data_IF_661427382255
#
_entry.id   IF_661427382255
#
_cell.length_a   1.000
_cell.length_b   1.000
_cell.length_c   1.000
_cell.angle_alpha   90.00
_cell.angle_beta   90.00
_cell.angle_gamma   90.00
#
_symmetry.space_group_name_H-M   'P 1'
#
loop_
_entity.id
_entity.type
_entity.pdbx_description
1 polymer ?
#
# COMPACT_ATOMS: atom_id res chain seq x y z
N UNK A 1 -59.00 -0.83 82.47
CA UNK A 1 -58.68 -0.31 81.31
C UNK A 1 -57.28 -0.16 80.93
N UNK A 2 -56.61 -1.11 80.22
CA UNK A 2 -55.41 -1.31 79.88
C UNK A 2 -55.14 -1.02 78.36
N UNK A 3 -54.89 -0.10 77.75
CA UNK A 3 -54.54 0.21 75.96
C UNK A 3 -53.39 -0.56 75.61
N UNK A 4 -52.87 -1.59 75.80
CA UNK A 4 -51.69 -2.33 74.61
C UNK A 4 -51.27 -0.97 73.17
N UNK A 5 -50.51 -0.71 73.67
CA UNK A 5 -50.09 -0.14 72.33
C UNK A 5 -49.62 -1.01 70.45
N UNK A 6 -49.73 -0.13 69.79
CA UNK A 6 -49.91 -0.27 68.35
C UNK A 6 -48.24 -1.97 67.44
N UNK A 7 -48.41 -2.10 67.17
CA UNK A 7 -47.82 -3.11 66.33
C UNK A 7 -46.86 -2.54 65.38
N UNK A 8 -45.67 -2.54 65.72
CA UNK A 8 -44.66 -2.29 64.93
C UNK A 8 -44.97 -2.91 63.14
N UNK A 9 -44.07 -1.84 62.51
CA UNK A 9 -44.41 -2.03 60.54
C UNK A 9 -43.11 -3.14 60.84
N UNK A 10 -43.16 -4.08 60.10
CA UNK A 10 -42.69 -5.46 59.04
C UNK A 10 -41.45 -4.98 58.97
N UNK A 11 -40.10 -4.65 59.18
CA UNK A 11 -38.93 -4.25 58.36
C UNK A 11 -39.28 -4.83 56.85
N UNK A 12 -39.02 -4.77 55.76
CA UNK A 12 -38.94 -5.64 54.90
C UNK A 12 -37.66 -6.10 54.70
N UNK A 13 -37.57 -7.17 55.03
CA UNK A 13 -35.72 -8.06 54.96
C UNK A 13 -35.39 -7.86 53.19
N UNK A 14 -34.44 -7.30 52.93
CA UNK A 14 -33.81 -7.16 51.77
C UNK A 14 -33.22 -8.32 51.41
N UNK A 15 -33.04 -8.52 50.15
CA UNK A 15 -32.81 -10.02 49.11
C UNK A 15 -31.32 -10.40 50.73
N UNK A 16 -31.61 -11.69 50.59
CA UNK A 16 -30.65 -12.43 50.90
C UNK A 16 -29.00 -12.25 50.14
N UNK A 17 -27.96 -12.17 50.97
CA UNK A 17 -26.79 -12.15 50.30
C UNK A 17 -26.58 -13.22 49.13
N UNK A 18 -27.24 -14.23 49.52
CA UNK A 18 -27.15 -15.81 48.37
C UNK A 18 -28.21 -14.96 46.94
N UNK A 19 -28.94 -14.50 47.13
CA UNK A 19 -29.97 -13.76 46.28
C UNK A 19 -28.77 -12.71 45.63
N UNK A 20 -28.12 -12.02 46.35
CA UNK A 20 -27.29 -10.79 45.44
C UNK A 20 -26.49 -11.55 45.17
N UNK A 21 -25.68 -12.53 45.55
CA UNK A 21 -24.71 -13.26 44.73
C UNK A 21 -25.12 -13.92 43.32
N UNK A 22 -26.20 -14.86 43.48
CA UNK A 22 -26.99 -15.22 42.23
C UNK A 22 -27.21 -14.46 41.23
N UNK A 23 -27.50 -13.15 41.89
CA UNK A 23 -27.90 -11.93 40.63
C UNK A 23 -26.67 -11.92 39.76
N UNK A 24 -25.71 -11.65 40.57
CA UNK A 24 -24.15 -11.00 40.01
C UNK A 24 -23.50 -12.26 39.45
N UNK A 25 -23.53 -13.09 39.90
CA UNK A 25 -22.92 -14.22 38.73
C UNK A 25 -23.75 -14.25 37.49
N UNK A 26 -24.93 -14.07 37.63
CA UNK A 26 -25.89 -13.90 36.05
C UNK A 26 -25.73 -13.00 35.54
N UNK A 27 -25.32 -11.70 35.69
CA UNK A 27 -25.36 -10.91 35.66
C UNK A 27 -23.53 -10.70 34.31
N UNK A 28 -22.66 -11.45 35.17
CA UNK A 28 -21.04 -11.71 35.03
C UNK A 28 -21.05 -12.82 33.68
N UNK A 29 -22.02 -13.89 34.15
CA UNK A 29 -22.55 -14.57 32.64
C UNK A 29 -22.68 -14.18 31.78
N UNK A 30 -23.89 -13.18 31.76
CA UNK A 30 -24.58 -12.36 30.70
C UNK A 30 -23.37 -11.72 29.93
N UNK A 31 -22.83 -11.00 30.59
CA UNK A 31 -21.56 -9.91 30.35
C UNK A 31 -20.64 -10.51 29.50
N UNK A 32 -20.37 -12.16 29.93
CA UNK A 32 -19.09 -12.95 29.20
C UNK A 32 -19.58 -13.20 28.52
N UNK A 33 -20.20 -13.85 28.09
CA UNK A 33 -21.34 -14.37 27.09
C UNK A 33 -21.15 -13.33 25.79
N UNK A 34 -21.74 -12.04 26.29
CA UNK A 34 -22.19 -10.72 25.36
C UNK A 34 -20.72 -10.44 24.81
N UNK A 35 -19.82 -10.39 25.98
CA UNK A 35 -18.29 -9.96 25.09
C UNK A 35 -17.59 -11.33 24.44
N UNK A 36 -18.23 -12.23 24.58
CA UNK A 36 -17.64 -13.42 23.63
C UNK A 36 -18.45 -13.60 22.05
N UNK A 37 -19.21 -13.26 22.14
CA UNK A 37 -20.02 -13.23 20.97
C UNK A 37 -19.58 -12.16 20.20
N UNK A 38 -19.32 -10.80 20.85
CA UNK A 38 -18.94 -9.57 20.03
C UNK A 38 -17.55 -9.75 19.50
N UNK A 39 -16.65 -10.53 20.56
CA UNK A 39 -15.29 -10.81 19.99
C UNK A 39 -15.69 -11.61 18.77
N UNK A 40 -16.52 -12.77 18.85
CA UNK A 40 -16.31 -13.73 17.62
C UNK A 40 -17.03 -13.03 16.01
N UNK A 41 -18.13 -12.05 16.36
CA UNK A 41 -18.57 -11.59 15.55
C UNK A 41 -17.45 -10.11 14.59
N UNK A 42 -16.74 -9.93 15.62
CA UNK A 42 -15.40 -9.34 15.40
C UNK A 42 -14.33 -10.14 14.78
N UNK A 43 -13.98 -11.10 14.96
CA UNK A 43 -13.20 -11.81 14.70
C UNK A 43 -13.71 -12.16 12.96
N UNK A 44 -15.02 -12.59 13.10
CA UNK A 44 -15.84 -13.06 12.04
C UNK A 44 -15.70 -11.93 10.73
N UNK A 45 -15.97 -10.61 10.92
CA UNK A 45 -15.94 -9.25 9.89
C UNK A 45 -14.72 -9.08 9.54
N UNK A 46 -13.61 -9.17 10.23
CA UNK A 46 -12.02 -8.82 10.09
C UNK A 46 -11.90 -9.95 9.13
N UNK A 47 -12.12 -11.64 9.10
CA UNK A 47 -12.13 -12.31 8.53
C UNK A 47 -12.65 -12.41 6.95
N UNK A 48 -13.70 -11.67 6.79
CA UNK A 48 -14.69 -11.43 6.11
C UNK A 48 -13.94 -10.24 4.85
N UNK A 49 -13.46 -9.21 5.69
CA UNK A 49 -12.68 -7.90 5.12
C UNK A 49 -11.56 -8.25 4.67
N UNK A 50 -10.93 -9.66 4.77
CA UNK A 50 -9.55 -9.78 4.24
C UNK A 50 -9.95 -10.49 2.53
N UNK A 51 -11.29 -10.93 2.69
CA UNK A 51 -11.49 -11.23 1.08
C UNK A 51 -12.77 -10.13 0.34
N UNK A 52 -12.60 -9.21 0.59
CA UNK A 52 -13.12 -7.61 0.12
C UNK A 52 -12.32 -6.56 -0.98
N UNK A 53 -11.55 -7.50 -1.82
CA UNK A 53 -11.06 -7.00 -2.70
C UNK A 53 -11.75 -5.86 -3.66
N UNK A 54 -10.63 -4.75 -3.41
CA UNK A 54 -10.83 -2.96 -3.72
C UNK A 54 -10.11 -2.90 -5.13
N UNK A 55 -10.46 -2.02 -6.21
CA UNK A 55 -9.64 -1.21 -6.72
C UNK A 55 -9.62 0.43 -6.44
N UNK A 56 -8.40 0.74 -6.12
CA UNK A 56 -8.41 2.10 -5.64
C UNK A 56 -7.52 2.79 -6.84
N UNK A 57 -8.25 4.08 -7.49
CA UNK A 57 -7.54 4.70 -8.57
C UNK A 57 -7.04 6.20 -8.27
N UNK A 58 -5.95 6.57 -8.37
CA UNK A 58 -5.52 7.73 -8.26
C UNK A 58 -4.85 8.33 -9.73
N UNK A 59 -5.04 9.86 -9.75
CA UNK A 59 -4.68 10.36 -11.21
C UNK A 59 -3.53 11.06 -10.41
N UNK A 60 -2.42 11.10 -11.17
CA UNK A 60 -1.14 11.42 -10.37
C UNK A 60 -1.06 12.71 -11.30
N UNK A 61 -0.70 14.11 -11.00
CA UNK A 61 -0.40 15.29 -11.78
C UNK A 61 1.06 15.19 -11.99
N UNK A 62 1.19 15.54 -13.83
CA UNK A 62 2.61 16.06 -13.86
C UNK A 62 3.80 16.18 -12.62
N UNK A 63 4.88 15.17 -12.58
CA UNK A 63 5.69 15.32 -11.65
C UNK A 63 6.28 16.93 -11.09
N UNK A 64 6.27 17.65 -10.29
CA UNK A 64 6.26 19.45 -9.60
C UNK A 64 7.74 19.64 -10.63
N UNK A 65 8.76 18.77 -10.08
CA UNK A 65 10.29 18.86 -10.57
C UNK A 65 10.28 18.59 -12.42
N UNK A 66 9.37 18.11 -13.17
CA UNK A 66 9.42 17.90 -14.27
C UNK A 66 8.52 18.49 -14.94
N UNK A 67 8.33 19.65 -15.32
CA UNK A 67 7.41 20.61 -15.85
C UNK A 67 7.18 19.83 -17.52
N UNK A 68 6.00 19.33 -17.78
CA UNK A 68 5.93 19.37 -19.08
C UNK A 68 6.29 20.59 -20.24
N UNK A 69 6.98 19.74 -21.27
CA UNK A 69 7.19 20.98 -22.11
C UNK A 69 5.70 21.70 -23.06
N UNK A 70 4.28 21.60 -22.17
CA UNK A 70 3.31 22.44 -22.92
C UNK A 70 3.66 23.85 -22.26
N UNK A 71 4.06 24.66 -23.24
CA UNK A 71 3.77 25.99 -22.81
C UNK A 71 2.87 26.77 -22.41
N UNK A 72 1.43 26.07 -22.33
CA UNK A 72 -0.30 26.33 -22.40
C UNK A 72 -0.40 26.50 -20.75
N UNK A 73 0.15 25.84 -20.24
CA UNK A 73 0.28 25.41 -18.53
C UNK A 73 1.16 26.92 -18.16
N UNK A 74 0.16 28.05 -17.75
CA UNK A 74 0.40 29.15 -16.82
C UNK A 74 0.50 28.81 -15.94
N UNK A 75 0.99 28.93 -14.40
CA UNK A 75 0.56 28.16 -13.53
C UNK A 75 -0.31 29.86 -12.59
N UNK A 76 -1.44 28.73 -12.20
CA UNK A 76 -2.74 30.09 -11.51
C UNK A 76 -1.91 30.83 -10.24
N UNK A 77 -2.07 31.78 -10.53
CA UNK A 77 -1.68 33.32 -9.50
C UNK A 77 -2.46 33.03 -8.04
N UNK A 78 -1.56 32.84 -7.35
CA UNK A 78 -2.68 32.97 -6.06
C UNK A 78 -2.14 34.11 -5.75
N UNK A 79 -3.30 35.33 -5.83
CA UNK A 79 -2.88 36.75 -5.23
C UNK A 79 -4.27 37.15 -5.96
N UNK A 80 -5.98 36.84 -4.85
CA UNK A 80 -6.23 37.73 -4.44
C UNK A 80 -7.52 37.01 -3.77
N UNK A 81 -7.42 36.73 -2.49
CA UNK A 81 -8.87 36.54 -1.37
C UNK A 81 -7.94 37.35 0.31
N UNK A 82 -8.47 38.15 0.11
CA UNK A 82 -8.39 38.58 1.11
C UNK A 82 -9.23 40.22 1.36
N UNK A 83 -11.23 40.13 1.06
CA UNK A 83 -11.54 41.54 1.88
C UNK A 83 -13.06 41.58 1.61
N UNK A 84 -13.88 41.31 2.97
CA UNK A 84 -15.55 42.07 2.36
C UNK A 84 -16.36 41.34 2.11
N UNK A 85 -16.99 40.47 3.17
CA UNK A 85 -18.71 40.68 2.75
C UNK A 85 -19.12 42.20 2.66
N UNK A 86 -19.93 41.91 1.63
CA UNK A 86 -22.17 42.51 1.91
C UNK A 86 -22.95 41.48 0.92
N UNK A 87 -23.78 41.75 1.24
CA UNK A 87 -25.14 41.78 0.74
C UNK A 87 -25.17 40.26 -0.19
N UNK A 88 -26.12 40.19 0.06
CA UNK A 88 -27.11 38.72 -0.88
C UNK A 88 -27.46 39.04 -2.63
N UNK A 89 -26.95 39.13 -3.43
CA UNK A 89 -27.13 39.17 -4.79
C UNK A 89 -27.38 37.73 -5.00
N UNK A 90 -28.34 37.49 -6.34
CA UNK A 90 -28.82 35.90 -6.79
C UNK A 90 -27.70 35.04 -7.52
N UNK A 91 -28.07 34.23 -7.20
CA UNK A 91 -26.98 33.05 -7.58
C UNK A 91 -26.58 33.22 -8.83
N UNK A 92 -25.15 33.66 -8.99
CA UNK A 92 -24.85 33.66 -10.72
C UNK A 92 -25.21 31.97 -11.62
N UNK A 93 -24.89 31.85 -12.86
CA UNK A 93 -25.55 30.95 -13.57
C UNK A 93 -24.46 30.00 -13.22
N UNK A 94 -24.59 28.35 -12.50
CA UNK A 94 -23.64 27.29 -12.48
C UNK A 94 -22.79 27.73 -13.59
N UNK A 95 -21.80 28.05 -13.53
CA UNK A 95 -20.23 27.33 -14.49
C UNK A 95 -20.56 26.25 -15.00
N UNK A 96 -20.18 25.83 -16.59
CA UNK A 96 -20.02 24.30 -16.64
C UNK A 96 -18.72 23.67 -15.81
N UNK A 97 -19.08 22.72 -15.10
CA UNK A 97 -18.08 21.62 -14.45
C UNK A 97 -16.74 21.85 -15.07
N UNK A 98 -15.79 22.13 -14.40
CA UNK A 98 -14.23 22.07 -14.75
C UNK A 98 -14.45 20.80 -15.77
N UNK A 99 -13.66 20.94 -16.64
CA UNK A 99 -12.94 19.90 -18.00
C UNK A 99 -12.42 19.24 -17.46
N UNK A 100 -12.75 18.06 -17.37
CA UNK A 100 -12.14 16.36 -16.84
C UNK A 100 -10.70 16.89 -17.23
N UNK A 101 -9.81 16.40 -16.42
CA UNK A 101 -8.29 16.40 -16.63
C UNK A 101 -7.89 15.16 -18.38
N UNK A 102 -7.37 15.84 -18.70
CA UNK A 102 -7.00 15.65 -19.88
C UNK A 102 -6.71 14.00 -19.67
N UNK A 103 -7.06 12.86 -20.69
CA UNK A 103 -6.99 10.78 -19.43
C UNK A 103 -6.00 10.95 -19.53
N UNK A 104 -4.59 10.14 -18.37
CA UNK A 104 -3.88 10.00 -18.33
C UNK A 104 -2.94 9.48 -19.45
N UNK A 105 -1.79 9.59 -19.41
CA UNK A 105 -1.17 9.00 -20.67
C UNK A 105 -0.55 7.67 -20.51
N UNK A 106 -0.38 7.39 -19.42
CA UNK A 106 -0.44 6.07 -19.16
C UNK A 106 -0.96 6.02 -17.66
N UNK A 107 -1.73 4.20 -17.26
CA UNK A 107 -2.45 4.09 -16.33
C UNK A 107 -1.82 2.72 -16.01
N UNK A 108 -1.12 2.39 -14.58
CA UNK A 108 -0.52 1.25 -14.54
C UNK A 108 -1.36 0.58 -13.30
N UNK A 109 -1.55 -0.53 -13.36
CA UNK A 109 -1.70 -1.28 -12.13
C UNK A 109 -0.95 -1.93 -11.37
N UNK A 110 -1.30 -1.85 -10.44
CA UNK A 110 -0.24 -2.29 -9.19
C UNK A 110 -0.89 -3.01 -8.87
N UNK A 111 -0.11 -4.54 -8.29
CA UNK A 111 -0.29 -5.23 -7.53
C UNK A 111 0.52 -5.69 -6.70
N UNK A 112 0.66 -6.42 -5.25
CA UNK A 112 1.64 -6.21 -4.35
C UNK A 112 0.91 -7.47 -3.37
N UNK A 113 1.73 -8.45 -2.52
CA UNK A 113 1.21 -9.23 -1.47
C UNK A 113 0.28 -9.83 -1.77
N UNK A 114 0.10 -10.83 -2.47
CA UNK A 114 -0.86 -11.71 -2.99
C UNK A 114 -1.13 -12.99 -2.08
N UNK A 115 0.34 -13.08 -1.33
CA UNK A 115 0.16 -14.51 -0.58
C UNK A 115 -0.91 -15.42 -0.87
N UNK A 116 -0.56 -16.23 -2.20
CA UNK A 116 -1.20 -17.07 -2.61
C UNK A 116 -0.87 -18.28 -1.73
N UNK A 117 -1.78 -19.21 -0.73
CA UNK A 117 -1.72 -20.48 -0.77
C UNK A 117 -3.28 -20.68 -0.71
N UNK A 118 -3.43 -22.45 -0.39
CA UNK A 118 -4.36 -23.26 -0.69
C UNK A 118 -5.70 -22.51 -0.22
N UNK A 119 -6.87 -22.03 -0.84
CA UNK A 119 -8.13 -21.27 -0.19
C UNK A 119 -7.66 -20.49 -0.19
N UNK A 120 -7.16 -19.68 -1.48
CA UNK A 120 -7.76 -18.31 -1.74
C UNK A 120 -7.85 -18.54 -3.51
N UNK A 121 -8.55 -19.54 -3.41
CA UNK A 121 -9.41 -19.36 -4.81
C UNK A 121 -10.14 -18.30 -5.40
N UNK A 122 -10.38 -17.62 -4.55
CA UNK A 122 -11.31 -16.29 -4.68
C UNK A 122 -10.67 -15.26 -5.09
N UNK A 123 -9.47 -15.51 -4.91
CA UNK A 123 -8.81 -13.87 -5.07
C UNK A 123 -7.71 -14.21 -6.71
N UNK A 124 -7.75 -15.35 -6.84
CA UNK A 124 -7.54 -15.93 -8.31
C UNK A 124 -8.49 -15.34 -9.44
N UNK A 125 -10.01 -15.48 -8.73
CA UNK A 125 -11.27 -15.61 -9.63
C UNK A 125 -11.17 -14.13 -9.71
N UNK A 126 -10.96 -13.08 -8.63
CA UNK A 126 -11.08 -11.72 -8.72
C UNK A 126 -9.84 -11.47 -9.38
N UNK A 127 -8.80 -11.83 -10.09
CA UNK A 127 -7.39 -11.41 -10.28
C UNK A 127 -7.48 -11.26 -12.05
N UNK A 128 -8.27 -12.99 -11.96
CA UNK A 128 -9.03 -13.05 -13.36
C UNK A 128 -9.82 -12.01 -14.03
N UNK A 129 -10.75 -11.96 -13.26
CA UNK A 129 -11.59 -10.39 -13.78
C UNK A 129 -10.83 -9.44 -13.69
N UNK A 130 -10.28 -9.12 -12.76
CA UNK A 130 -9.20 -7.49 -13.32
C UNK A 130 -8.56 -7.87 -14.41
N UNK A 131 -7.84 -9.08 -15.11
CA UNK A 131 -7.01 -9.22 -15.96
C UNK A 131 -8.32 -8.98 -17.14
N UNK A 132 -9.38 -9.53 -17.33
CA UNK A 132 -10.04 -8.80 -18.42
C UNK A 132 -10.59 -7.48 -19.09
N UNK A 133 -9.55 -6.57 -17.78
CA UNK A 133 -10.08 -4.99 -17.95
C UNK A 133 -8.65 -4.55 -18.48
N UNK A 134 -7.60 -5.11 -18.94
CA UNK A 134 -6.83 -4.72 -19.56
C UNK A 134 -6.92 -3.97 -20.87
N UNK A 135 -6.08 -2.69 -20.77
CA UNK A 135 -5.93 -1.74 -22.29
C UNK A 135 -7.51 -1.26 -21.79
N UNK A 136 -8.47 -1.64 -20.94
CA UNK A 136 -9.69 -0.69 -20.98
C UNK A 136 -9.18 -0.15 -19.40
N UNK A 137 -9.08 -0.32 -18.63
CA UNK A 137 -8.85 0.40 -17.35
C UNK A 137 -7.47 0.68 -16.53
N UNK A 138 -6.27 -0.36 -17.80
CA UNK A 138 -4.66 0.18 -17.53
C UNK A 138 -4.15 -0.63 -18.80
N UNK A 139 -2.78 -0.13 -18.70
CA UNK A 139 -2.24 -0.18 -19.84
C UNK A 139 -0.67 -1.04 -19.26
N UNK A 140 -0.94 -0.99 -18.38
CA UNK A 140 0.80 -1.33 -17.80
C UNK A 140 0.82 -1.96 -16.44
N UNK A 141 1.06 -3.62 -16.02
CA UNK A 141 0.76 -4.41 -14.99
C UNK A 141 2.37 -4.08 -14.16
N UNK A 142 2.33 -4.22 -13.27
CA UNK A 142 3.84 -3.59 -11.91
C UNK A 142 3.22 -4.53 -10.57
N UNK A 143 3.93 -5.47 -10.46
CA UNK A 143 4.16 -6.73 -9.08
C UNK A 143 5.19 -6.70 -8.35
N UNK A 144 5.04 -5.82 -7.35
CA UNK A 144 5.76 -5.73 -6.08
C UNK A 144 6.27 -6.67 -4.82
N UNK A 145 6.22 -7.62 -5.20
CA UNK A 145 6.78 -9.29 -4.57
C UNK A 145 5.73 -9.58 -3.91
N UNK A 146 5.95 -10.82 -2.62
CA UNK A 146 5.41 -11.33 -1.69
C UNK A 146 3.76 -12.09 -2.68
N UNK A 147 4.18 -12.70 -3.57
CA UNK A 147 3.41 -13.27 -4.67
C UNK A 147 2.68 -14.86 -3.91
N UNK A 148 3.96 -15.19 -3.03
CA UNK A 148 3.70 -16.50 -2.22
C UNK A 148 3.39 -16.10 -0.80
N UNK A 149 2.42 -16.74 -0.18
CA UNK A 149 2.17 -17.53 1.26
C UNK A 149 3.47 -18.06 1.32
N UNK A 150 4.80 -18.33 2.31
CA UNK A 150 5.77 -18.70 2.92
C UNK A 150 4.80 -20.60 3.06
N UNK A 151 5.57 -20.92 3.98
CA UNK A 151 5.46 -22.83 4.21
C UNK A 151 3.93 -23.31 3.41
N UNK A 152 3.12 -22.28 3.04
CA UNK A 152 1.68 -23.26 2.25
C UNK A 152 1.80 -22.32 0.99
N UNK A 153 2.52 -21.39 0.19
CA UNK A 153 2.20 -20.95 -1.12
C UNK A 153 2.24 -22.15 -1.87
N UNK A 154 1.08 -21.38 -2.72
CA UNK A 154 0.75 -22.18 -3.85
C UNK A 154 1.32 -21.72 -4.88
N UNK A 155 2.02 -22.04 -5.65
CA UNK A 155 2.63 -21.41 -7.17
C UNK A 155 1.87 -21.95 -8.14
N UNK A 156 0.61 -22.89 -8.14
CA UNK A 156 0.20 -23.26 -8.96
C UNK A 156 -1.24 -22.17 -9.25
N UNK A 157 -1.81 -21.16 -7.75
CA UNK A 157 -2.42 -20.48 -7.51
C UNK A 157 -1.95 -19.09 -8.12
N UNK A 158 -0.63 -18.74 -7.99
CA UNK A 158 -0.04 -17.67 -8.34
C UNK A 158 -0.07 -17.65 -9.97
N UNK A 159 0.10 -18.92 -10.51
CA UNK A 159 0.08 -18.90 -12.18
C UNK A 159 -0.97 -19.00 -12.27
N UNK A 160 -2.00 -19.35 -11.75
CA UNK A 160 -3.65 -19.74 -12.57
C UNK A 160 -4.03 -17.81 -12.41
N UNK A 161 -3.70 -17.11 -11.50
CA UNK A 161 -3.69 -15.67 -11.34
C UNK A 161 -3.23 -14.73 -12.23
N UNK A 162 -1.80 -15.01 -12.36
CA UNK A 162 -1.03 -14.22 -12.95
C UNK A 162 -1.26 -14.55 -14.35
N UNK A 163 -1.65 -15.55 -14.92
CA UNK A 163 -1.21 -16.23 -16.44
C UNK A 163 -2.25 -15.12 -17.22
N UNK A 164 -3.43 -15.04 -17.12
CA UNK A 164 -4.13 -14.41 -17.98
C UNK A 164 -3.77 -12.68 -18.28
N UNK A 165 -3.26 -11.99 -17.17
CA UNK A 165 -2.46 -11.00 -17.49
C UNK A 165 -1.46 -11.26 -18.52
N UNK A 166 -0.65 -12.18 -18.51
CA UNK A 166 0.36 -12.98 -19.53
C UNK A 166 -0.29 -12.94 -21.16
N UNK A 167 -1.49 -13.34 -21.11
CA UNK A 167 -1.85 -13.54 -22.10
C UNK A 167 -2.80 -12.54 -22.88
N UNK A 168 -2.77 -11.52 -22.01
CA UNK A 168 -3.41 -10.01 -22.44
C UNK A 168 -2.30 -9.72 -23.65
N UNK A 169 -0.81 -9.92 -23.44
CA UNK A 169 0.12 -9.31 -23.93
C UNK A 169 0.95 -7.98 -23.62
N UNK A 170 0.13 -7.78 -22.15
CA UNK A 170 0.20 -6.28 -21.26
C UNK A 170 1.77 -5.96 -20.80
N UNK A 171 2.16 -5.51 -21.41
CA UNK A 171 3.80 -5.28 -20.83
C UNK A 171 3.88 -4.97 -18.96
N UNK A 172 4.55 -5.10 -18.86
CA UNK A 172 4.50 -5.18 -17.09
C UNK A 172 6.43 -5.49 -16.52
N UNK A 173 6.35 -5.22 -14.99
CA UNK A 173 7.44 -5.41 -14.26
C UNK A 173 7.41 -5.92 -13.15
N UNK A 174 7.97 -6.69 -12.20
CA UNK A 174 7.76 -7.26 -11.21
C UNK A 174 9.39 -7.47 -10.47
N UNK A 175 9.33 -7.11 -9.03
CA UNK A 175 10.49 -7.64 -8.20
C UNK A 175 9.69 -8.86 -7.09
N UNK A 176 10.56 -9.27 -6.16
CA UNK A 176 10.32 -10.13 -5.20
C UNK A 176 9.93 -10.03 -4.02
N UNK A 177 9.10 -10.11 -2.91
CA UNK A 177 9.65 -10.05 -1.76
C UNK A 177 9.55 -10.94 -1.03
N UNK A 178 10.13 -10.94 0.31
CA UNK A 178 10.72 -11.64 1.25
C UNK A 178 10.26 -12.82 1.13
N UNK A 179 8.68 -13.70 1.51
CA UNK A 179 7.81 -14.61 1.12
C UNK A 179 7.91 -15.01 -0.01
N UNK A 180 8.77 -14.63 -0.97
CA UNK A 180 8.95 -15.20 -2.11
C UNK A 180 10.01 -15.62 -2.34
N UNK A 181 11.24 -15.94 -1.48
CA UNK A 181 12.41 -16.69 -1.00
C UNK A 181 12.55 -17.26 0.06
N UNK A 182 11.45 -16.61 1.29
CA UNK A 182 11.76 -17.68 2.62
C UNK A 182 10.72 -17.84 3.53
N UNK A 183 10.68 -19.60 4.20
CA UNK A 183 9.80 -19.39 4.66
C UNK A 183 9.62 -19.56 6.00
N UNK A 184 8.13 -18.46 6.14
CA UNK A 184 7.80 -18.17 7.54
C UNK A 184 7.42 -18.96 8.75
N UNK A 185 8.46 -19.37 9.84
CA UNK A 185 7.78 -20.24 11.01
C UNK A 185 6.58 -19.83 11.54
N UNK A 186 5.84 -20.51 12.00
CA UNK A 186 3.87 -19.65 12.93
C UNK A 186 4.93 -19.14 14.24
N UNK A 187 4.97 -17.91 14.84
CA UNK A 187 5.25 -17.06 15.29
C UNK A 187 4.29 -16.37 16.21
N UNK A 188 3.86 -15.59 17.36
CA UNK A 188 2.80 -15.02 18.00
C UNK A 188 2.25 -13.69 16.92
N UNK A 189 1.12 -13.58 16.88
CA UNK A 189 0.72 -13.08 16.55
C UNK A 189 0.70 -11.30 16.38
N UNK A 190 0.41 -11.21 18.10
CA UNK A 190 0.82 -10.25 18.53
C UNK A 190 1.95 -9.64 18.80
N UNK A 191 3.26 -10.04 17.95
CA UNK A 191 4.78 -9.62 17.33
C UNK A 191 4.88 -8.72 16.13
N UNK A 192 3.46 -9.12 15.33
CA UNK A 192 3.22 -8.38 14.26
C UNK A 192 2.95 -6.42 15.07
N UNK A 193 2.31 -6.36 15.97
CA UNK A 193 1.74 -5.07 16.62
C UNK A 193 2.83 -4.44 17.26
N UNK A 194 3.76 -5.00 16.83
CA UNK A 194 5.29 -4.55 17.26
C UNK A 194 6.08 -3.59 16.75
N UNK A 195 6.38 -2.40 16.85
CA UNK A 195 6.70 -0.88 16.62
C UNK A 195 7.96 -1.19 15.62
N UNK A 196 9.13 -2.35 16.16
CA UNK A 196 10.10 -2.68 15.89
C UNK A 196 10.13 -3.09 14.48
N UNK A 197 10.67 -3.46 13.41
CA UNK A 197 10.52 -4.02 12.03
C UNK A 197 10.99 -5.67 12.66
N UNK A 198 10.65 -6.81 11.82
CA UNK A 198 10.61 -8.49 12.42
C UNK A 198 12.02 -8.01 11.52
N UNK A 199 12.79 -7.96 12.13
CA UNK A 199 14.51 -8.71 11.65
C UNK A 199 14.59 -9.89 11.71
N UNK A 200 14.05 -10.55 10.37
CA UNK A 200 14.50 -12.04 10.17
C UNK A 200 15.24 -12.86 9.96
N UNK A 201 15.22 -12.81 11.91
CA UNK A 201 16.21 -13.62 12.26
C UNK A 201 16.05 -15.22 12.28
N UNK A 202 15.02 -15.54 11.81
CA UNK A 202 14.74 -17.31 12.34
C UNK A 202 13.73 -17.40 10.68
N UNK A 203 14.00 -17.19 9.54
CA UNK A 203 13.57 -17.45 8.37
C UNK A 203 14.19 -18.44 7.61
N UNK A 204 13.38 -20.11 7.41
CA UNK A 204 14.40 -21.01 6.63
C UNK A 204 14.03 -20.76 5.05
N UNK A 205 15.26 -20.45 4.45
CA UNK A 205 15.27 -20.54 3.48
C UNK A 205 14.36 -21.48 2.45
N UNK A 206 13.47 -20.73 1.58
CA UNK A 206 12.49 -21.34 0.76
C UNK A 206 13.68 -22.33 -0.18
N UNK A 207 12.71 -23.78 -0.81
CA UNK A 207 13.40 -23.86 -1.57
C UNK A 207 14.11 -23.09 -3.56
N UNK A 208 15.46 -22.86 -2.90
CA UNK A 208 16.03 -21.78 -4.13
C UNK A 208 15.19 -22.18 -5.28
N UNK A 209 14.70 -23.11 -5.81
CA UNK A 209 13.86 -23.66 -6.96
C UNK A 209 12.51 -22.81 -6.91
N UNK A 210 11.96 -22.29 -6.20
CA UNK A 210 10.86 -21.82 -5.40
C UNK A 210 10.61 -20.73 -5.80
N UNK A 211 11.53 -19.70 -5.75
CA UNK A 211 11.20 -18.61 -6.14
C UNK A 211 12.59 -18.51 -7.76
N UNK A 212 12.65 -19.17 -8.24
CA UNK A 212 13.58 -19.46 -9.72
C UNK A 212 12.13 -19.88 -10.60
N UNK A 213 11.54 -20.84 -9.69
CA UNK A 213 10.00 -20.87 -11.10
C UNK A 213 8.98 -19.83 -11.25
N UNK A 214 8.73 -18.58 -9.91
CA UNK A 214 8.19 -17.83 -10.21
C UNK A 214 8.85 -16.71 -10.98
N UNK A 215 10.19 -16.86 -10.79
CA UNK A 215 11.10 -15.69 -11.64
C UNK A 215 10.38 -16.15 -12.99
N UNK A 216 10.90 -17.35 -13.61
CA UNK A 216 11.00 -17.77 -14.95
C UNK A 216 9.35 -17.75 -15.71
N UNK A 217 8.50 -18.33 -14.39
CA UNK A 217 7.15 -17.88 -15.22
C UNK A 217 6.63 -16.69 -15.77
N UNK A 218 6.97 -15.55 -14.54
CA UNK A 218 7.17 -14.20 -14.82
C UNK A 218 7.56 -13.69 -15.95
N UNK A 219 8.77 -13.78 -16.02
CA UNK A 219 9.74 -13.50 -17.31
C UNK A 219 9.55 -13.89 -18.53
N UNK A 220 9.31 -15.36 -18.77
CA UNK A 220 8.33 -15.90 -19.69
C UNK A 220 7.04 -15.50 -20.54
N UNK A 221 6.86 -14.65 -19.49
CA UNK A 221 5.33 -13.75 -19.97
C UNK A 221 5.73 -12.29 -20.76
N UNK A 222 7.34 -12.38 -20.43
CA UNK A 222 7.33 -11.22 -21.38
C UNK A 222 7.53 -9.53 -20.07
N UNK A 223 7.44 -9.85 -19.19
CA UNK A 223 7.63 -9.11 -17.99
C UNK A 223 8.64 -8.61 -17.62
N UNK A 224 9.56 -7.74 -17.39
CA UNK A 224 10.72 -7.35 -16.78
C UNK A 224 11.62 -7.57 -15.40
N UNK A 225 11.95 -8.66 -15.43
CA UNK A 225 12.44 -8.88 -14.18
C UNK A 225 13.28 -7.93 -13.39
N UNK A 226 12.98 -7.41 -12.69
CA UNK A 226 13.53 -5.90 -12.20
C UNK A 226 14.43 -6.21 -10.52
N UNK A 227 14.82 -7.35 -10.48
CA UNK A 227 15.51 -7.49 -9.12
C UNK A 227 16.55 -7.60 -9.28
N UNK A 228 17.14 -6.23 -8.74
CA UNK A 228 18.47 -5.15 -8.80
C UNK A 228 18.47 -4.85 -10.08
N UNK A 229 17.55 -4.70 -11.02
CA UNK A 229 17.69 -4.50 -12.81
C UNK A 229 17.09 -3.05 -12.85
N UNK A 230 17.23 -2.81 -13.79
CA UNK A 230 16.91 -1.82 -14.98
C UNK A 230 16.46 -2.01 -16.55
N UNK A 231 15.11 -1.21 -17.01
CA UNK A 231 15.38 -1.45 -18.40
C UNK A 231 14.65 -0.25 -18.69
N UNK A 232 13.90 -0.17 -20.30
CA UNK A 232 13.20 0.88 -20.87
C UNK A 232 12.35 -0.17 -21.60
N UNK A 233 11.19 0.86 -21.56
CA UNK A 233 10.38 -0.07 -22.67
C UNK A 233 9.17 1.52 -22.75
N UNK A 234 8.54 1.20 -23.88
CA UNK A 234 7.19 1.78 -24.53
C UNK A 234 6.16 1.62 -24.60
N UNK A 235 5.06 2.44 -24.03
CA UNK A 235 3.99 1.99 -23.34
C UNK A 235 2.98 3.13 -23.60
N UNK A 236 2.00 2.59 -24.70
CA UNK A 236 1.02 3.94 -25.45
C UNK A 236 2.25 4.99 -25.84
N UNK A 237 3.07 4.90 -26.60
CA UNK A 237 3.96 5.65 -27.33
C UNK A 237 4.57 6.86 -26.04
N UNK A 238 4.61 6.14 -24.65
CA UNK A 238 4.99 6.32 -23.31
C UNK A 238 6.53 5.93 -23.30
N UNK A 239 8.14 6.66 -23.02
CA UNK A 239 9.24 6.08 -23.09
C UNK A 239 8.96 5.95 -21.18
N UNK A 240 9.20 4.34 -20.76
CA UNK A 240 9.09 4.52 -19.52
C UNK A 240 10.93 3.69 -19.39
N UNK A 241 11.58 4.60 -18.25
CA UNK A 241 12.10 3.93 -17.71
C UNK A 241 12.03 3.21 -16.13
N UNK A 242 12.66 2.05 -16.36
CA UNK A 242 12.35 0.99 -15.18
C UNK A 242 13.59 0.88 -14.33
N UNK A 243 13.86 1.15 -12.98
CA UNK A 243 14.79 0.68 -12.08
C UNK A 243 13.87 -0.46 -10.73
N UNK A 244 14.75 -1.54 -10.45
CA UNK A 244 13.62 -1.76 -9.24
C UNK A 244 14.98 -2.78 -8.49
N UNK A 245 14.50 -2.83 -7.27
CA UNK A 245 15.36 -3.20 -6.22
C UNK A 245 14.81 -4.69 -5.98
N UNK A 246 16.04 -5.82 -5.15
CA UNK A 246 15.37 -7.05 -4.77
C UNK A 246 14.98 -6.69 -2.89
N UNK A 247 14.59 -7.32 -2.42
CA UNK A 247 13.56 -7.08 -1.27
C UNK A 247 14.61 -6.58 -0.19
N UNK A 248 14.49 -4.89 0.22
CA UNK A 248 15.16 -4.53 1.21
C UNK A 248 14.97 -4.54 2.59
N UNK A 249 13.98 -5.10 2.80
CA UNK A 249 13.14 -5.89 4.55
C UNK A 249 14.62 -6.74 4.74
N UNK A 250 14.49 -7.99 3.68
CA UNK A 250 15.76 -9.00 3.89
C UNK A 250 17.29 -8.56 3.46
N UNK A 251 17.37 -6.91 3.15
CA UNK A 251 18.67 -6.80 2.78
C UNK A 251 19.34 -7.36 1.45
N UNK A 252 18.25 -7.42 0.33
CA UNK A 252 18.49 -7.97 -1.19
C UNK A 252 18.75 -7.24 -1.92
N UNK A 253 18.45 -5.43 -1.72
CA UNK A 253 18.58 -4.90 -2.42
C UNK A 253 19.71 -4.66 -2.82
N UNK A 254 19.89 -4.07 -4.12
CA UNK A 254 21.04 -3.34 -4.88
C UNK A 254 20.24 -2.66 -5.53
N UNK A 255 20.60 -1.14 -5.34
CA UNK A 255 19.78 0.22 -6.22
C UNK A 255 21.59 -0.06 -7.60
N UNK A 256 20.60 0.04 -8.59
CA UNK A 256 21.02 0.18 -10.06
C UNK A 256 20.75 1.41 -11.01
N UNK A 257 20.33 2.58 -10.19
CA UNK A 257 19.68 3.80 -10.33
C UNK A 257 18.90 3.53 -12.28
N UNK A 258 18.61 4.72 -12.87
CA UNK A 258 18.10 4.42 -14.22
C UNK A 258 19.25 4.56 -15.40
N UNK A 259 18.25 4.20 -16.44
CA UNK A 259 19.38 3.71 -17.83
C UNK A 259 19.25 3.15 -18.67
N UNK A 260 20.19 2.81 -19.33
CA UNK A 260 20.73 1.61 -20.15
C UNK A 260 20.34 0.27 -19.82
N UNK A 261 19.73 -0.55 -20.25
CA UNK A 261 19.34 -1.99 -19.97
C UNK A 261 20.61 -2.75 -18.91
N UNK A 262 20.20 -3.11 -17.74
CA UNK A 262 21.30 -3.74 -17.11
C UNK A 262 20.18 -5.20 -16.07
N UNK A 263 20.83 -6.17 -16.55
CA UNK A 263 19.98 -7.22 -16.05
C UNK A 263 20.29 -7.43 -14.55
N UNK A 264 19.02 -8.58 -14.17
CA UNK A 264 19.62 -8.80 -12.63
C UNK A 264 20.61 -9.45 -12.21
N UNK A 265 21.22 -8.33 -10.87
CA UNK A 265 22.35 -9.32 -9.86
C UNK A 265 22.06 -9.77 -9.25
N UNK A 266 22.11 -10.96 -9.02
CA UNK A 266 22.31 -11.99 -7.79
C UNK A 266 22.29 -11.38 -6.64
N UNK A 267 21.59 -11.42 -5.72
CA UNK A 267 21.81 -11.06 -3.99
C UNK A 267 22.72 -12.02 -3.57
N UNK A 268 23.82 -11.92 -3.33
CA UNK A 268 24.96 -12.59 -2.57
C UNK A 268 24.27 -12.55 -1.07
N UNK A 269 24.33 -14.05 0.13
CA UNK A 269 23.52 -14.06 1.00
C UNK A 269 25.01 -13.31 1.61
N UNK A 270 24.02 -12.26 2.69
CA UNK A 270 24.83 -11.48 3.72
C UNK A 270 25.56 -10.54 3.44
N UNK A 271 25.59 -9.98 2.27
CA UNK A 271 26.29 -8.73 1.86
C UNK A 271 25.42 -7.56 2.01
N UNK A 272 24.70 -7.18 2.77
CA UNK A 272 24.47 -5.79 3.03
C UNK A 272 25.66 -4.68 2.84
N UNK A 273 25.69 -3.88 1.90
CA UNK A 273 26.88 -2.51 2.00
C UNK A 273 27.67 -3.12 1.06
N UNK A 274 27.63 -3.72 -0.26
CA UNK A 274 28.64 -3.23 -1.35
C UNK A 274 27.74 -2.19 -2.15
N UNK A 275 27.91 -1.30 -2.23
CA UNK A 275 27.52 -0.62 -2.85
C UNK A 275 28.61 -0.63 -4.45
N UNK A 276 27.67 -1.72 -5.10
CA UNK A 276 27.99 -1.44 -6.49
C UNK A 276 27.61 0.09 -6.52
N UNK A 277 28.74 1.12 -7.03
CA UNK A 277 28.73 2.40 -7.52
C UNK A 277 28.46 2.80 -8.67
N UNK A 278 26.79 2.40 -8.11
CA UNK A 278 25.97 2.77 -8.88
C UNK A 278 26.21 3.96 -10.45
N UNK A 279 26.89 4.02 -11.54
CA UNK A 279 26.60 4.39 -12.48
C UNK A 279 25.70 5.30 -12.47
N UNK A 280 26.26 6.84 -11.90
CA UNK A 280 25.03 8.25 -11.53
C UNK A 280 24.32 8.27 -12.65
N UNK A 281 22.98 7.55 -12.37
CA UNK A 281 22.00 7.81 -13.70
C UNK A 281 22.16 9.13 -14.24
N UNK A 282 22.37 8.90 -15.85
CA UNK A 282 21.71 10.01 -16.71
C UNK A 282 20.92 10.79 -16.57
N UNK A 283 21.00 12.29 -17.02
CA UNK A 283 20.13 13.15 -16.75
C UNK A 283 19.12 12.41 -17.04
N UNK A 284 17.82 13.23 -16.78
CA UNK A 284 16.74 12.63 -17.28
C UNK A 284 16.31 13.05 -18.65
N UNK A 285 15.69 11.99 -19.32
CA UNK A 285 15.63 12.74 -20.54
C UNK A 285 14.14 13.73 -20.74
N UNK A 286 13.54 14.58 -21.64
CA UNK A 286 12.42 15.12 -22.01
C UNK A 286 11.51 14.20 -21.93
N UNK A 287 10.39 14.16 -21.41
CA UNK A 287 8.69 13.17 -21.95
C UNK A 287 8.94 11.76 -21.07
N UNK A 288 10.17 11.61 -20.84
CA UNK A 288 10.22 10.22 -19.86
C UNK A 288 9.94 9.77 -18.52
N UNK A 289 9.31 8.62 -18.26
CA UNK A 289 9.01 8.45 -17.09
C UNK A 289 9.81 7.73 -16.31
N UNK A 290 10.09 8.09 -14.85
CA UNK A 290 11.02 7.14 -14.50
C UNK A 290 10.33 6.63 -13.12
N UNK A 291 9.84 4.91 -13.30
CA UNK A 291 9.08 4.30 -12.54
C UNK A 291 10.04 3.55 -12.09
N UNK A 292 10.28 3.43 -10.43
CA UNK A 292 10.86 2.66 -9.43
C UNK A 292 9.83 1.56 -9.00
N UNK A 293 10.35 0.04 -8.59
CA UNK A 293 9.86 -1.10 -7.85
C UNK A 293 10.68 -1.46 -6.82
N UNK A 294 10.14 -1.13 -5.55
CA UNK A 294 10.70 -1.89 -4.59
C UNK A 294 9.48 -2.78 -3.85
N UNK A 295 10.12 -3.80 -3.30
CA UNK A 295 8.83 -4.44 -2.50
C UNK A 295 8.84 -3.97 -1.42
N UNK A 296 9.59 -3.40 -0.33
CA UNK A 296 9.35 -2.78 1.17
C UNK A 296 9.68 -0.83 1.04
N UNK A 297 9.12 0.03 1.32
CA UNK A 297 9.25 1.16 1.31
C UNK A 297 10.59 1.93 2.34
N UNK A 298 11.66 1.17 2.51
CA UNK A 298 12.47 1.63 3.38
C UNK A 298 12.96 3.19 3.00
N UNK A 299 12.94 3.72 3.41
CA UNK A 299 13.52 5.65 3.50
C UNK A 299 14.87 5.31 2.58
N UNK A 300 15.94 4.37 2.84
CA UNK A 300 17.09 4.11 2.01
C UNK A 300 16.63 4.29 0.68
N UNK A 301 16.23 3.39 0.30
CA UNK A 301 15.78 2.92 -0.83
C UNK A 301 14.84 3.94 -1.52
N UNK A 302 14.04 4.37 -0.81
CA UNK A 302 13.15 5.71 -1.30
C UNK A 302 14.22 6.93 -1.65
N UNK A 303 15.03 7.35 -1.16
CA UNK A 303 15.44 8.41 -1.05
C UNK A 303 16.64 8.39 -2.45
N UNK A 304 17.00 6.95 -2.85
CA UNK A 304 18.20 6.37 -4.31
C UNK A 304 17.37 6.99 -4.96
N UNK A 305 15.82 6.51 -5.24
CA UNK A 305 14.98 6.54 -6.25
C UNK A 305 14.75 8.13 -5.93
N UNK A 306 14.59 8.95 -5.48
CA UNK A 306 14.52 10.75 -5.43
C UNK A 306 15.93 11.52 -5.71
N UNK A 307 16.73 10.97 -5.08
CA UNK A 307 18.30 11.38 -5.55
C UNK A 307 18.44 11.22 -7.28
N UNK A 308 17.95 9.66 -7.91
CA UNK A 308 18.20 9.87 -9.40
C UNK A 308 17.00 10.29 -10.21
N UNK A 309 16.17 11.29 -9.06
CA UNK A 309 14.64 11.79 -10.22
C UNK A 309 13.98 10.94 -10.77
N UNK A 310 13.84 9.75 -10.06
CA UNK A 310 12.41 8.89 -9.95
C UNK A 310 11.14 9.90 -9.85
N UNK A 311 9.84 9.62 -10.53
CA UNK A 311 8.46 10.33 -11.02
C UNK A 311 7.40 9.32 -9.83
N UNK A 312 7.61 7.93 -9.57
CA UNK A 312 6.77 7.30 -8.96
C UNK A 312 7.61 6.25 -8.94
N UNK A 313 7.54 5.52 -7.44
CA UNK A 313 7.51 4.25 -6.97
C UNK A 313 6.77 3.46 -5.92
N UNK A 314 6.60 2.25 -6.47
CA UNK A 314 5.62 1.24 -6.10
C UNK A 314 6.33 0.65 -4.83
N UNK A 315 5.16 0.45 -4.07
CA UNK A 315 5.99 -0.22 -3.05
C UNK A 315 4.80 -1.26 -2.28
N UNK A 316 5.05 -2.27 -1.78
CA UNK A 316 3.89 -3.32 -0.63
C UNK A 316 4.47 -3.14 0.77
N UNK A 317 4.26 -4.55 0.98
CA UNK A 317 4.96 -4.75 2.60
C UNK A 317 4.49 -5.01 3.56
N UNK A 318 3.70 -3.68 3.49
CA UNK A 318 3.43 -3.31 4.89
C UNK A 318 1.89 -3.48 5.41
N UNK A 319 0.93 -4.50 4.18
CA UNK A 319 -0.28 -4.54 4.28
C UNK A 319 -1.09 -3.65 4.84
N UNK A 320 -0.68 -2.08 4.54
CA UNK A 320 -1.40 -0.94 5.01
C UNK A 320 -1.64 -1.11 6.87
N UNK A 321 -0.60 -1.80 7.59
CA UNK A 321 -0.69 -1.94 8.89
C UNK A 321 -1.59 -2.83 9.31
N UNK A 322 -2.38 -4.07 8.60
CA UNK A 322 -3.08 -5.01 8.59
C UNK A 322 -4.87 -4.88 9.64
N UNK A 323 -3.85 -4.68 10.75
CA UNK A 323 -5.02 -4.25 11.95
C UNK A 323 -5.02 -2.19 12.26
N UNK A 324 -6.02 -1.94 11.65
CA UNK A 324 -6.29 -0.15 12.08
C UNK A 324 -6.59 -0.07 12.56
N UNK A 325 -7.07 1.12 13.09
CA UNK A 325 -7.77 1.98 14.26
C UNK A 325 -9.49 2.41 12.64
N UNK A 326 -10.47 2.79 13.18
CA UNK A 326 -11.65 3.24 12.32
C UNK A 326 -11.20 4.28 11.39
N UNK A 327 -10.72 4.45 10.59
CA UNK A 327 -10.61 5.80 9.22
C UNK A 327 -9.23 4.92 8.69
N UNK A 328 -8.89 3.56 9.04
CA UNK A 328 -8.06 3.18 8.54
C UNK A 328 -6.53 3.44 8.82
N UNK A 329 -6.35 3.94 9.76
CA UNK A 329 -5.37 4.21 10.58
C UNK A 329 -4.67 3.50 11.09
N UNK A 330 -3.24 3.22 9.86
CA UNK A 330 -2.35 2.04 10.48
C UNK A 330 -1.89 2.35 12.05
N UNK A 331 -1.75 1.17 12.79
CA UNK A 331 -0.57 1.28 13.89
C UNK A 331 0.47 0.94 13.71
N UNK A 332 0.73 -0.03 12.85
CA UNK A 332 2.17 -0.19 12.49
C UNK A 332 2.77 -0.39 10.97
N UNK A 333 3.85 0.19 10.41
CA UNK A 333 4.06 0.33 9.13
C UNK A 333 5.17 -1.35 8.63
N UNK A 334 5.46 -2.03 9.62
CA UNK A 334 6.52 -2.82 9.58
C UNK A 334 7.57 -2.24 8.88
N UNK A 335 7.94 -1.10 8.36
CA UNK A 335 9.19 -0.53 8.27
C UNK A 335 9.72 0.35 8.68
N UNK A 336 10.89 1.45 8.10
CA UNK A 336 11.01 2.33 8.87
C UNK A 336 10.15 3.55 8.32
N UNK A 337 9.22 3.52 7.78
CA UNK A 337 8.13 4.52 7.39
C UNK A 337 7.24 4.93 8.98
N UNK A 338 7.11 6.19 9.22
CA UNK A 338 5.72 6.06 9.97
C UNK A 338 4.39 5.45 9.66
N UNK A 339 3.59 4.95 10.42
CA UNK A 339 2.77 4.26 10.44
C UNK A 339 1.27 4.87 9.33
N UNK A 340 1.52 6.43 9.64
CA UNK A 340 0.13 7.23 8.35
C UNK A 340 0.69 7.06 6.86
N UNK A 341 1.98 6.01 6.77
CA UNK A 341 2.86 5.97 5.37
C UNK A 341 2.55 4.49 4.77
N UNK A 342 1.62 3.98 5.97
CA UNK A 342 1.97 2.30 5.97
C UNK A 342 1.06 2.27 4.39
N UNK A 343 0.41 2.58 3.56
CA UNK A 343 -0.39 2.29 2.49
C UNK A 343 -0.85 4.19 1.52
N UNK A 344 -1.20 4.28 0.50
CA UNK A 344 -1.52 4.84 -0.33
C UNK A 344 -0.52 5.88 -1.18
N UNK A 345 -0.94 6.93 -1.49
CA UNK A 345 0.38 7.66 -2.37
C UNK A 345 0.14 9.08 -2.01
N UNK A 346 1.25 9.42 -1.69
CA UNK A 346 2.05 10.83 -0.97
C UNK A 346 3.48 10.94 -1.46
N UNK A 347 3.98 12.35 -1.52
CA UNK A 347 5.51 12.82 -1.97
C UNK A 347 6.13 12.50 -1.38
N UNK A 348 7.59 11.69 -1.82
CA UNK A 348 9.08 11.85 -1.35
C UNK A 348 9.95 12.48 -2.22
N UNK A 349 10.65 13.11 -0.57
CA UNK A 349 10.65 12.93 0.86
C UNK A 349 9.57 13.84 1.07
N UNK A 350 9.12 14.06 2.48
CA UNK A 350 8.12 14.94 3.46
C UNK A 350 8.72 16.16 3.26
N UNK A 351 7.88 17.27 2.94
CA UNK A 351 8.49 18.61 3.42
C UNK A 351 8.31 19.20 5.06
N UNK A 352 9.95 19.12 5.59
CA UNK A 352 10.03 19.26 6.78
C UNK A 352 9.83 18.28 8.01
N UNK A 353 10.25 18.58 9.12
CA UNK A 353 10.24 17.65 10.11
C UNK A 353 9.11 18.74 11.08
N UNK A 354 7.98 17.64 10.57
CA UNK A 354 6.83 17.66 11.45
C UNK A 354 5.67 18.08 10.42
N UNK A 355 5.81 18.60 9.23
CA UNK A 355 5.03 18.57 8.34
C UNK A 355 4.05 17.10 8.27
N UNK A 356 2.12 17.23 7.99
CA UNK A 356 1.72 16.47 7.85
C UNK A 356 2.04 16.21 6.22
N UNK A 357 2.57 14.69 5.95
CA UNK A 357 2.52 14.21 4.76
C UNK A 357 1.23 14.47 3.73
N UNK A 358 0.98 15.06 3.26
CA UNK A 358 -0.21 15.09 2.13
C UNK A 358 -0.47 13.99 1.87
N UNK A 359 -1.71 13.22 2.14
CA UNK A 359 -1.62 11.89 1.12
C UNK A 359 -2.78 12.41 -0.11
N UNK A 360 -2.17 12.06 -1.17
CA UNK A 360 -3.56 11.86 -2.36
C UNK A 360 -4.72 10.99 -2.40
N UNK A 361 -5.72 11.70 -1.37
CA UNK A 361 -6.85 11.21 -1.09
C UNK A 361 -7.09 10.53 -2.79
N UNK A 362 -8.03 9.88 -2.41
CA UNK A 362 -9.03 8.66 -3.86
C UNK A 362 -9.79 9.99 -4.55
N UNK A 363 -9.34 10.33 -5.73
CA UNK A 363 -10.48 11.33 -6.37
C UNK A 363 -11.52 11.15 -6.87
N UNK A 364 -12.61 10.93 -5.88
CA UNK A 364 -14.07 10.93 -6.51
C UNK A 364 -14.75 12.34 -5.87
N UNK A 365 -14.00 13.11 -6.33
CA UNK A 365 -14.82 14.66 -6.67
C UNK A 365 -14.25 15.49 -5.08
N UNK A 366 -12.51 16.07 -4.89
CA UNK A 366 -12.48 17.24 -3.96
C UNK A 366 -11.32 17.49 -4.19
N UNK A 367 -11.04 18.84 -4.61
CA UNK A 367 -9.49 19.26 -5.27
C UNK A 367 -8.74 19.48 -4.14
N UNK A 368 -7.75 19.38 -3.93
CA UNK A 368 -6.70 19.17 -2.75
C UNK A 368 -6.01 21.00 -3.04
N UNK A 369 -6.44 21.61 -2.13
CA UNK A 369 -5.66 23.18 -2.39
C UNK A 369 -4.75 23.21 -0.83
N UNK A 370 -3.28 22.62 -1.22
CA UNK A 370 -2.48 22.33 -0.23
C UNK A 370 -1.60 23.86 -0.90
N UNK A 371 -1.49 24.76 -0.18
CA UNK A 371 -0.21 26.24 0.01
C UNK A 371 0.68 25.48 0.52
N UNK A 372 1.46 24.73 -0.45
CA UNK A 372 2.96 25.06 0.22
C UNK A 372 4.03 25.99 -0.29
N UNK A 373 4.29 27.29 0.77
CA UNK A 373 5.02 28.08 0.27
C UNK A 373 6.33 27.62 0.34
N UNK A 374 6.89 27.48 -0.70
CA UNK A 374 8.62 26.97 -0.89
C UNK A 374 9.06 26.68 -2.06
N UNK A 375 9.87 26.97 -2.84
CA UNK A 375 10.06 27.29 -4.26
C UNK A 375 10.23 25.46 -4.77
N UNK A 376 9.12 25.68 -6.00
CA UNK A 376 8.95 24.30 -6.48
C UNK A 376 9.74 23.76 -6.87
N UNK A 377 9.40 22.50 -6.19
CA UNK A 377 10.43 21.18 -7.05
C UNK A 377 11.57 20.68 -5.94
N UNK A 378 12.12 21.54 -5.22
CA UNK A 378 13.32 20.76 -4.81
C UNK A 378 12.75 20.45 -3.11
N UNK A 379 12.97 19.17 -2.62
CA UNK A 379 12.99 19.15 -0.53
C UNK A 379 14.16 19.72 -0.19
N UNK A 380 14.39 19.40 0.88
CA UNK A 380 15.18 20.22 2.01
C UNK A 380 16.18 20.37 1.60
N UNK A 381 16.89 19.30 1.25
CA UNK A 381 18.28 18.63 0.47
C UNK A 381 18.60 18.85 -1.21
N UNK A 382 17.67 19.77 -1.76
CA UNK A 382 17.59 19.79 -2.92
C UNK A 382 17.65 18.80 -3.71
N UNK A 383 16.88 17.84 -3.30
CA UNK A 383 16.24 16.22 -3.72
C UNK A 383 15.22 16.80 -4.54
N UNK A 384 14.95 15.86 -5.53
CA UNK A 384 13.70 16.01 -6.62
C UNK A 384 12.62 15.41 -5.69
N UNK A 385 11.13 15.68 -5.49
CA UNK A 385 9.94 15.12 -5.01
C UNK A 385 9.62 14.17 -6.19
N UNK A 386 9.17 13.02 -5.43
CA UNK A 386 8.72 11.82 -6.59
C UNK A 386 7.27 11.56 -5.41
N UNK A 387 6.70 10.65 -6.77
CA UNK A 387 5.64 9.97 -5.66
C UNK A 387 5.68 8.72 -5.34
N UNK A 388 4.90 7.99 -4.21
CA UNK A 388 5.40 6.85 -3.91
C UNK A 388 4.00 6.00 -3.70
N UNK A 389 3.33 5.33 -4.23
CA UNK A 389 2.47 4.52 -4.03
C UNK A 389 2.83 3.26 -3.08
N UNK A 390 2.35 3.19 -1.88
CA UNK A 390 2.33 1.81 -1.05
C UNK A 390 0.99 1.26 -1.10
N UNK A 391 0.90 -0.08 -1.99
CA UNK A 391 -0.54 -0.68 -1.58
C UNK A 391 -0.40 -1.47 -0.64
N UNK A 392 -1.50 -1.57 0.59
CA UNK A 392 -2.09 -2.37 1.06
C UNK A 392 -1.80 -3.56 0.78
N UNK A 393 -1.26 -4.43 0.19
CA UNK A 393 -1.52 -5.69 -0.63
C UNK A 393 -3.45 -6.27 -0.82
N UNK A 394 -2.91 -7.27 -1.76
CA UNK A 394 -4.52 -8.33 -1.70
C UNK A 394 -4.52 -9.46 -0.60
N UNK A 395 -3.36 -9.77 -0.49
CA UNK A 395 -3.60 -11.22 0.41
C UNK A 395 -3.08 -10.73 2.27
N UNK A 396 -3.11 -12.22 2.65
CA UNK A 396 -2.47 -12.04 3.95
C UNK A 396 -1.85 -12.94 3.86
N UNK A 397 -0.63 -12.85 5.42
CA UNK A 397 0.18 -14.15 5.59
C UNK A 397 -0.83 -15.40 6.17
N UNK A 398 -1.15 -16.89 5.67
CA UNK A 398 -1.59 -17.84 5.97
C UNK A 398 -1.32 -17.71 7.89
N UNK A 399 -0.99 -17.36 8.51
CA UNK A 399 -1.03 -17.15 10.27
C UNK A 399 -1.43 -15.99 10.58
N UNK A 400 -2.22 -14.94 9.86
CA UNK A 400 -2.79 -14.22 10.35
C UNK A 400 -4.04 -13.79 9.03
N UNK A 401 -4.94 -14.63 8.77
CA UNK A 401 -5.16 -14.20 8.24
C UNK A 401 -6.46 -13.33 7.83
N UNK A 402 -6.92 -12.40 8.33
CA UNK A 402 -7.50 -10.92 9.24
C UNK A 402 -7.43 -9.76 8.93
N UNK A 403 -8.23 -8.85 8.54
CA UNK A 403 -7.84 -7.42 8.24
C UNK A 403 -8.75 -6.79 8.78
N UNK A 404 -8.53 -5.53 9.46
CA UNK A 404 -9.35 -4.86 10.44
C UNK A 404 -9.25 -3.08 10.02
N UNK A 405 -10.26 -2.44 9.41
CA UNK A 405 -10.05 -1.11 8.97
C UNK A 405 -9.18 -1.25 7.57
N UNK A 406 -8.88 -2.45 7.14
CA UNK A 406 -7.66 -2.23 6.38
C UNK A 406 -8.11 -3.23 5.22
N UNK A 407 -8.77 -3.03 4.13
CA UNK A 407 -9.53 -3.87 3.01
C UNK A 407 -8.32 -4.20 2.34
N UNK A 408 -7.92 -5.40 1.25
CA UNK A 408 -7.33 -5.51 0.72
C UNK A 408 -7.66 -4.74 -0.78
N UNK A 409 -6.35 -3.44 -1.32
CA UNK A 409 -6.50 -3.04 -2.45
C UNK A 409 -5.79 -3.45 -3.41
N UNK A 410 -5.71 -3.29 -4.82
CA UNK A 410 -4.43 -3.26 -6.17
C UNK A 410 -5.21 -1.69 -6.52
N UNK A 411 -3.97 -0.87 -6.61
CA UNK A 411 -4.34 0.37 -7.39
C UNK A 411 -4.04 0.46 -9.06
N UNK A 412 -4.72 1.38 -9.77
CA UNK A 412 -4.34 1.85 -10.90
C UNK A 412 -3.91 3.53 -10.63
N UNK A 413 -3.12 3.50 -11.12
CA UNK A 413 -1.95 4.79 -11.04
C UNK A 413 -2.33 5.75 -12.58
N UNK A 414 -2.81 6.34 -12.83
CA UNK A 414 -2.57 7.33 -14.19
C UNK A 414 -1.58 8.57 -13.93
N UNK A 415 -0.75 8.30 -15.12
CA UNK A 415 0.11 9.81 -15.05
C UNK A 415 -0.31 10.31 -16.06
N UNK A 416 -0.39 11.64 -15.94
CA UNK A 416 -0.59 12.73 -17.21
C UNK A 416 0.82 13.43 -17.68
#
# INVERSE_FOLDING_TARGET
MTVLPDSLPLQSRGPSSATLAAKLWRRSRKLAASTFALALATLYTAIRAAHAYRVATFNLPPNPTNPSPNPNHLPLNPAKAATSRPALEPPAPLEPPPTPPHPPRLRILHLSDTHFYRGREDLVGWLQWLASRAGQDYDFVAVTGDMLSSFYGDRYLAQAALRPFAQTGMPGAFVLGSHDFYENRPGNPLSYLRRTPSRGAHKAVLDPSFGRYLRAFLADSGWADLNNARTSMQVNGVLLELSGVCDPHIRRDRYVGFGPDFGPVPAGPGTATQSVVAPQSAPKPDGVIRLGLSHAPYSRVLNRFAADGADLVLCGHTHGGQVCLPGGRALVSNCDLPPSLASGVFLWPPVGAGADVALVEDVAGVGVEGSCGGVPGRGPWGVSRMFVAVSPGLGTSYFTPLRVFCPPQAYILGLS
#
